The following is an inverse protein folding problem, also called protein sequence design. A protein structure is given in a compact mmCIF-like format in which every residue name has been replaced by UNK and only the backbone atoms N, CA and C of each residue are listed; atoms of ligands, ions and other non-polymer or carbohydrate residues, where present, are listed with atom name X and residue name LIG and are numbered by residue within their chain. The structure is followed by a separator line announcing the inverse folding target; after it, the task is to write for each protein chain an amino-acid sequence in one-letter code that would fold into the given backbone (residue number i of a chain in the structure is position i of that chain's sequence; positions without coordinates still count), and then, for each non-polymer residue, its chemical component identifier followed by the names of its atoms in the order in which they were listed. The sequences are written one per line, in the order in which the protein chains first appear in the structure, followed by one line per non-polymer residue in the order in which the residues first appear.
data_IF_187054841560
#
_entry.id   IF_187054841560
#
_cell.length_a   1.000
_cell.length_b   1.000
_cell.length_c   1.000
_cell.angle_alpha   90.00
_cell.angle_beta   90.00
_cell.angle_gamma   90.00
#
_symmetry.space_group_name_H-M   'P 1'
#
loop_
_entity.id
_entity.type
_entity.pdbx_description
1 polymer ?
#
# COMPACT_ATOMS: atom_id res chain seq x y z
N UNK A 1 10.66 -7.09 -22.31
CA UNK A 1 10.98 -8.06 -22.86
C UNK A 1 12.45 -8.20 -22.17
N UNK A 2 13.71 -7.52 -22.02
CA UNK A 2 14.83 -7.54 -20.72
C UNK A 2 14.27 -7.40 -19.35
N UNK A 3 13.52 -6.36 -19.06
CA UNK A 3 13.49 -5.88 -17.06
C UNK A 3 12.17 -7.11 -17.05
N UNK A 4 11.07 -7.39 -17.93
CA UNK A 4 10.20 -8.37 -17.50
C UNK A 4 10.94 -9.29 -17.18
N UNK A 5 12.25 -10.25 -17.88
CA UNK A 5 12.78 -11.40 -17.65
C UNK A 5 13.52 -10.90 -16.61
N UNK A 6 14.00 -10.01 -16.37
CA UNK A 6 15.11 -9.85 -15.35
C UNK A 6 14.19 -9.49 -14.11
N UNK A 7 13.24 -9.36 -14.02
CA UNK A 7 11.99 -9.41 -12.93
C UNK A 7 11.42 -10.78 -12.61
N UNK A 8 11.03 -11.78 -13.12
CA UNK A 8 11.12 -13.25 -12.95
C UNK A 8 11.86 -13.55 -12.81
N UNK A 9 13.36 -13.25 -13.07
CA UNK A 9 14.58 -13.75 -12.21
C UNK A 9 14.52 -13.96 -11.17
N UNK A 10 14.58 -12.55 -10.65
CA UNK A 10 14.29 -12.24 -9.06
C UNK A 10 13.09 -12.81 -8.39
N UNK A 11 11.97 -13.10 -8.74
CA UNK A 11 11.12 -13.49 -8.44
C UNK A 11 11.56 -15.33 -8.15
N UNK A 12 11.62 -15.58 -8.89
CA UNK A 12 12.55 -17.34 -9.37
C UNK A 12 13.30 -17.28 -7.67
N UNK A 13 14.47 -16.59 -7.55
CA UNK A 13 15.26 -16.67 -6.26
C UNK A 13 14.86 -16.12 -5.66
N UNK A 14 13.79 -15.39 -5.06
CA UNK A 14 13.19 -15.07 -4.24
C UNK A 14 12.32 -16.67 -3.77
N UNK A 15 12.08 -16.76 -4.45
CA UNK A 15 11.20 -18.64 -3.72
C UNK A 15 12.29 -19.23 -3.17
N UNK A 16 13.41 -19.10 -3.71
CA UNK A 16 14.49 -20.10 -3.66
C UNK A 16 14.98 -19.39 -1.94
N UNK A 17 15.08 -18.61 -2.09
CA UNK A 17 15.25 -18.16 -0.75
C UNK A 17 14.21 -18.02 0.47
N UNK A 18 12.94 -18.00 -0.15
CA UNK A 18 11.77 -18.21 1.15
C UNK A 18 10.60 -19.77 0.68
N UNK A 19 11.39 -21.17 0.82
CA UNK A 19 10.91 -22.32 0.18
C UNK A 19 9.20 -22.30 0.59
N UNK A 20 8.82 -21.78 1.79
CA UNK A 20 7.13 -21.73 1.99
C UNK A 20 6.12 -20.73 1.40
N UNK A 21 6.79 -19.55 -0.02
CA UNK A 21 6.02 -18.97 -1.23
C UNK A 21 5.70 -19.72 -1.89
N UNK A 22 4.15 -19.87 -2.04
CA UNK A 22 3.28 -20.50 -2.94
C UNK A 22 3.49 -19.85 -4.41
N UNK A 23 3.67 -18.16 -4.41
CA UNK A 23 3.72 -17.31 -5.66
C UNK A 23 4.19 -16.14 -5.52
N UNK A 24 4.65 -16.01 -6.40
CA UNK A 24 5.31 -13.86 -6.47
C UNK A 24 4.80 -13.58 -7.55
N UNK A 25 4.60 -12.26 -7.38
CA UNK A 25 3.90 -11.28 -8.46
C UNK A 25 4.40 -10.49 -8.34
N UNK A 26 5.13 -9.31 -9.74
CA UNK A 26 5.19 -8.06 -9.52
C UNK A 26 4.33 -7.48 -10.64
N UNK A 27 3.76 -6.42 -10.30
CA UNK A 27 2.59 -5.45 -10.68
C UNK A 27 3.06 -4.18 -10.89
N UNK A 28 2.28 -3.29 -11.81
CA UNK A 28 2.32 -1.85 -11.49
C UNK A 28 1.31 -1.45 -10.55
N UNK A 29 1.70 -0.30 -10.28
CA UNK A 29 0.54 0.33 -8.64
C UNK A 29 -0.59 0.81 -9.32
N UNK A 30 -1.05 0.52 -10.80
CA UNK A 30 -1.95 0.48 -11.82
C UNK A 30 -3.03 -0.79 -11.27
N UNK A 31 -2.33 -2.02 -11.03
CA UNK A 31 -2.51 -3.58 -11.41
C UNK A 31 -2.58 -4.09 -12.61
N UNK A 32 -1.62 -3.65 -13.26
CA UNK A 32 -1.30 -4.51 -14.24
C UNK A 32 0.27 -5.16 -13.91
N UNK A 33 0.29 -6.35 -14.42
CA UNK A 33 1.08 -7.57 -14.15
C UNK A 33 2.09 -7.16 -15.22
N UNK A 34 3.35 -7.42 -14.60
CA UNK A 34 4.96 -7.05 -15.06
C UNK A 34 5.74 -8.58 -15.32
N UNK A 35 5.40 -9.19 -13.98
CA UNK A 35 6.09 -10.36 -14.07
C UNK A 35 5.02 -11.68 -13.24
N UNK A 36 5.38 -12.75 -13.18
CA UNK A 36 4.36 -13.52 -12.17
C UNK A 36 4.88 -14.80 -12.30
N UNK A 37 5.21 -15.50 -10.87
CA UNK A 37 5.38 -17.27 -10.71
C UNK A 37 3.89 -17.19 -9.49
N UNK A 38 2.82 -17.40 -9.37
CA UNK A 38 1.75 -17.61 -9.18
C UNK A 38 0.56 -19.01 -9.84
N UNK A 39 1.43 -20.16 -9.59
CA UNK A 39 0.51 -21.49 -9.95
C UNK A 39 -0.40 -21.61 -9.37
N UNK A 40 -1.86 -21.68 -10.00
CA UNK A 40 -2.97 -22.01 -9.84
C UNK A 40 -3.64 -20.76 -8.90
N UNK A 41 -3.25 -19.42 -9.46
CA UNK A 41 -3.96 -18.56 -8.87
C UNK A 41 -3.82 -17.39 -10.48
N UNK A 42 -4.83 -16.49 -10.61
CA UNK A 42 -4.74 -15.80 -12.17
C UNK A 42 -4.20 -14.61 -11.66
N UNK A 43 -3.36 -14.00 -12.06
CA UNK A 43 -2.28 -12.73 -12.02
C UNK A 43 -2.91 -11.69 -12.00
N UNK A 44 -3.53 -11.17 -13.02
CA UNK A 44 -4.28 -10.58 -13.47
C UNK A 44 -5.13 -9.94 -12.50
N UNK A 45 -6.01 -10.47 -12.38
CA UNK A 45 -6.84 -10.37 -10.65
C UNK A 45 -6.35 -10.22 -9.58
N UNK A 46 -5.59 -11.41 -9.58
CA UNK A 46 -4.47 -10.55 -8.12
C UNK A 46 -3.79 -9.42 -8.21
N UNK A 47 -3.28 -8.68 -9.24
CA UNK A 47 -2.26 -7.37 -9.64
C UNK A 47 -3.78 -6.44 -9.31
N UNK A 48 -4.91 -6.05 -9.84
CA UNK A 48 -6.03 -5.66 -9.66
C UNK A 48 -6.77 -5.47 -8.57
N UNK A 49 -6.53 -6.24 -7.17
CA UNK A 49 -6.84 -6.71 -6.10
C UNK A 49 -5.94 -5.87 -5.15
N UNK A 50 -4.34 -6.11 -5.84
CA UNK A 50 -3.15 -6.02 -4.62
C UNK A 50 -3.30 -3.58 -5.40
N UNK A 51 -3.69 -3.72 -6.31
CA UNK A 51 -3.67 -2.03 -6.82
C UNK A 51 -4.83 -1.10 -5.61
N UNK A 52 -5.57 -2.07 -5.51
CA UNK A 52 -7.26 -1.73 -4.63
C UNK A 52 -6.82 -1.51 -3.28
N UNK A 53 -6.27 -2.73 -2.88
CA UNK A 53 -5.68 -3.08 -1.60
C UNK A 53 -4.80 -1.58 -0.94
N UNK A 54 -3.89 -1.20 -1.72
CA UNK A 54 -3.14 -0.31 -1.87
C UNK A 54 -3.74 0.55 -1.63
N UNK A 55 -4.31 1.53 -2.40
CA UNK A 55 -4.87 2.72 -2.30
C UNK A 55 -6.00 2.15 -1.12
N UNK A 56 -6.57 1.43 -0.63
CA UNK A 56 -7.40 1.20 0.73
C UNK A 56 -6.05 1.88 1.51
N UNK A 57 -4.98 1.11 2.05
CA UNK A 57 -3.94 1.23 3.03
C UNK A 57 -2.95 2.47 2.87
N UNK A 58 -3.00 3.04 2.25
CA UNK A 58 -2.33 4.29 2.44
C UNK A 58 -3.57 5.24 2.71
N UNK A 59 -4.73 5.11 2.20
CA UNK A 59 -5.43 6.00 2.63
C UNK A 59 -6.23 5.70 4.45
N UNK A 60 -5.78 4.64 4.99
CA UNK A 60 -5.79 3.77 6.24
C UNK A 60 -4.88 4.50 7.03
N UNK A 61 -3.38 4.40 6.21
CA UNK A 61 -2.16 4.57 7.27
C UNK A 61 -2.15 5.63 7.72
N UNK A 62 -2.90 6.79 6.74
CA UNK A 62 -2.94 8.09 6.70
C UNK A 62 -3.91 9.11 7.67
N UNK A 63 -5.02 8.14 7.56
CA UNK A 63 -6.13 8.36 8.50
C UNK A 63 -5.73 7.90 10.24
N UNK A 64 -4.88 6.67 10.19
CA UNK A 64 -4.52 6.52 11.39
C UNK A 64 -3.27 6.72 12.16
N UNK A 65 -2.87 7.93 11.18
CA UNK A 65 -1.39 8.82 11.81
C UNK A 65 -0.23 7.90 11.76
N UNK A 66 -0.25 6.54 11.17
CA UNK A 66 0.97 5.95 10.84
C UNK A 66 2.32 6.28 9.89
N UNK A 67 2.05 7.59 9.31
CA UNK A 67 2.63 7.88 7.87
C UNK A 67 2.47 7.17 6.93
N UNK A 68 3.39 6.78 6.28
CA UNK A 68 3.57 6.39 4.49
C UNK A 68 3.44 4.74 4.87
N UNK A 69 2.72 3.63 3.99
CA UNK A 69 2.58 2.85 3.99
C UNK A 69 3.66 1.84 3.94
N UNK A 70 4.12 1.11 4.27
CA UNK A 70 5.70 0.29 3.93
C UNK A 70 5.62 -0.63 3.32
N UNK A 71 4.59 -1.48 3.88
CA UNK A 71 4.39 -2.85 4.14
C UNK A 71 2.26 -3.19 4.40
N UNK A 72 2.10 -3.95 3.18
CA UNK A 72 0.95 -4.77 3.77
C UNK A 72 1.14 -6.44 3.82
N UNK A 73 0.32 -6.37 4.93
CA UNK A 73 0.48 -7.96 5.40
C UNK A 73 -0.81 -8.37 5.73
N UNK A 74 -1.88 -9.50 5.07
CA UNK A 74 -2.64 -10.12 4.84
C UNK A 74 -2.91 -11.55 5.52
N UNK A 75 -3.01 -11.70 6.58
CA UNK A 75 -3.31 -13.38 6.73
C UNK A 75 -4.68 -14.11 6.42
N UNK A 76 -5.08 -14.79 5.98
CA UNK A 76 -5.93 -16.38 6.21
C UNK A 76 -5.81 -17.42 6.15
N UNK A 77 -6.73 -18.10 6.06
CA UNK A 77 -6.62 -19.19 7.20
C UNK A 77 -5.23 -20.46 6.05
N UNK A 78 -5.34 -20.28 5.22
CA UNK A 78 -4.68 -21.09 4.33
C UNK A 78 -3.18 -20.37 3.84
N UNK A 79 -2.58 -18.82 4.90
CA UNK A 79 -1.66 -18.33 4.42
C UNK A 79 -1.83 -17.01 4.84
N UNK A 80 -0.79 -16.44 3.92
CA UNK A 80 -0.60 -15.29 3.36
C UNK A 80 -0.35 -14.07 2.74
N UNK A 81 -1.08 -13.27 1.84
CA UNK A 81 -0.55 -12.11 0.63
C UNK A 81 0.41 -11.26 1.14
N UNK A 82 1.22 -10.93 1.34
CA UNK A 82 2.77 -9.66 1.78
C UNK A 82 2.52 -9.31 0.71
N UNK A 83 2.57 -7.11 0.61
CA UNK A 83 2.86 -6.50 -0.68
C UNK A 83 3.51 -5.73 -0.05
N UNK A 84 5.06 -5.49 -1.50
CA UNK A 84 5.80 -4.58 -0.68
C UNK A 84 6.41 -3.72 -2.68
N UNK A 85 6.45 -1.88 -1.62
CA UNK A 85 6.82 -1.61 -2.93
C UNK A 85 7.91 -1.84 -3.19
N UNK A 86 8.09 -1.87 -4.76
CA UNK A 86 8.90 -1.76 -5.33
C UNK A 86 9.24 -1.00 -6.45
N UNK A 87 10.12 0.27 -5.78
CA UNK A 87 10.08 1.14 -6.83
C UNK A 87 8.96 2.38 -6.54
N UNK A 88 9.17 2.98 -7.60
CA UNK A 88 8.20 4.47 -7.56
C UNK A 88 7.07 3.93 -8.49
N UNK A 89 7.05 2.74 -9.55
CA UNK A 89 6.08 2.45 -10.11
C UNK A 89 5.71 0.98 -10.21
N UNK A 90 5.73 -0.05 -9.08
CA UNK A 90 6.05 -1.08 -9.26
C UNK A 90 6.05 -1.49 -7.71
N UNK A 91 4.68 -2.62 -7.48
CA UNK A 91 4.21 -3.79 -6.35
C UNK A 91 5.06 -4.76 -6.43
N UNK A 92 5.79 -5.72 -5.28
CA UNK A 92 6.09 -6.74 -4.99
C UNK A 92 4.96 -7.89 -4.04
N UNK A 93 3.96 -8.53 -4.97
CA UNK A 93 3.10 -9.52 -3.87
C UNK A 93 3.50 -10.84 -3.70
N UNK A 94 3.22 -11.36 -2.51
CA UNK A 94 3.83 -12.46 -2.19
C UNK A 94 2.66 -13.10 -1.39
N UNK A 95 2.60 -14.58 -2.13
CA UNK A 95 2.05 -15.51 -1.57
C UNK A 95 2.76 -16.53 -0.76
N UNK A 96 2.05 -16.42 0.43
CA UNK A 96 2.91 -18.05 1.35
C UNK A 96 1.75 -18.89 2.24
N UNK A 97 2.29 -19.60 2.39
CA UNK A 97 1.90 -20.95 3.03
C UNK A 97 1.27 -20.20 4.78
N UNK A 98 0.99 -20.77 5.88
CA UNK A 98 0.16 -20.62 7.15
C UNK A 98 1.72 -20.95 8.09
N UNK A 99 2.74 -22.08 7.25
CA UNK A 99 3.83 -21.75 8.24
C UNK A 99 5.02 -20.98 8.03
N UNK A 100 4.67 -20.37 7.14
CA UNK A 100 6.06 -19.03 7.01
C UNK A 100 6.84 -18.30 7.82
N UNK A 101 7.95 -18.04 7.99
CA UNK A 101 8.23 -17.32 8.78
C UNK A 101 8.20 -15.93 8.50
N UNK A 102 7.39 -15.11 9.13
CA UNK A 102 6.87 -13.70 8.66
C UNK A 102 8.47 -13.35 9.15
N UNK A 103 9.42 -13.03 10.03
CA UNK A 103 10.21 -12.30 9.57
C UNK A 103 11.09 -12.15 8.73
N UNK A 104 11.32 -13.53 8.44
CA UNK A 104 12.23 -13.94 6.92
C UNK A 104 11.26 -13.39 5.95
N UNK A 105 9.88 -13.39 5.65
CA UNK A 105 9.28 -13.27 4.71
C UNK A 105 9.44 -11.33 4.08
N UNK A 106 9.23 -10.70 5.70
CA UNK A 106 9.72 -9.41 5.13
C UNK A 106 10.90 -9.17 4.82
N UNK A 107 11.88 -9.69 5.63
CA UNK A 107 13.12 -9.29 5.47
C UNK A 107 13.71 -9.55 3.70
N UNK A 108 13.14 -10.99 2.97
CA UNK A 108 13.89 -11.15 1.84
C UNK A 108 12.21 -10.63 0.70
N UNK A 109 11.15 -10.03 1.17
CA UNK A 109 10.15 -9.57 0.23
C UNK A 109 10.49 -7.97 0.19
N UNK A 110 10.98 -7.18 0.94
CA UNK A 110 11.80 -5.85 1.28
C UNK A 110 13.05 -6.21 0.18
N UNK A 111 13.89 -6.58 0.34
CA UNK A 111 15.06 -6.95 -0.54
C UNK A 111 15.11 -6.95 -1.79
N UNK A 112 13.84 -8.37 -2.33
CA UNK A 112 13.63 -8.27 -3.64
C UNK A 112 12.69 -7.07 -4.01
N UNK A 113 12.16 -6.62 -3.48
CA UNK A 113 10.82 -5.16 -3.77
C UNK A 113 11.78 -4.16 -3.92
N UNK A 114 13.17 -3.86 -3.17
CA UNK A 114 13.98 -2.75 -3.74
C UNK A 114 14.96 -3.22 -4.64
N UNK A 115 15.12 -4.31 -5.06
CA UNK A 115 16.54 -4.83 -6.58
C UNK A 115 14.96 -5.14 -7.60
N UNK A 116 13.31 -5.08 -7.57
CA UNK A 116 12.52 -5.03 -8.53
C UNK A 116 12.40 -3.58 -8.90
N UNK A 117 12.68 -2.48 -8.07
CA UNK A 117 12.37 -1.79 -8.01
C UNK A 117 13.40 -0.79 -9.21
N UNK A 118 14.73 -1.27 -8.52
CA UNK A 118 15.80 -0.49 -9.17
C UNK A 118 15.91 -0.84 -10.87
N UNK A 119 15.29 -2.10 -10.80
CA UNK A 119 14.86 -2.92 -12.18
C UNK A 119 13.95 -1.81 -12.86
N UNK A 120 13.34 -1.53 -12.22
CA UNK A 120 11.89 -1.18 -12.94
C UNK A 120 12.33 0.64 -13.04
N UNK A 121 13.28 1.22 -12.23
CA UNK A 121 13.55 2.62 -12.25
C UNK A 121 14.57 2.83 -13.34
N UNK A 122 15.32 1.84 -13.46
CA UNK A 122 16.32 1.68 -14.61
C UNK A 122 15.79 1.84 -15.93
N UNK A 123 14.59 1.93 -16.04
CA UNK A 123 13.68 1.77 -17.45
C UNK A 123 13.64 3.52 -17.97
N UNK A 124 13.86 3.76 -18.85
CA UNK A 124 13.18 5.11 -19.51
C UNK A 124 11.60 5.40 -19.37
N UNK A 125 11.45 6.05 -18.17
CA UNK A 125 9.69 6.16 -18.51
C UNK A 125 9.68 7.25 -19.90
N UNK A 126 8.79 6.38 -20.44
CA UNK A 126 8.09 7.09 -21.97
C UNK A 126 7.41 9.03 -20.45
N UNK A 127 8.78 10.06 -21.60
CA UNK A 127 8.62 10.94 -20.90
C UNK A 127 7.09 11.81 -20.58
N UNK A 128 6.69 12.11 -18.94
CA UNK A 128 5.89 12.67 -18.71
C UNK A 128 5.35 14.05 -19.74
N UNK A 129 4.37 14.24 -20.70
CA UNK A 129 4.33 15.09 -21.26
C UNK A 129 3.93 16.36 -20.03
N UNK A 130 3.36 15.75 -19.40
CA UNK A 130 2.85 16.52 -17.95
C UNK A 130 3.73 17.24 -17.04
N UNK A 131 5.28 17.13 -17.35
CA UNK A 131 6.20 17.96 -16.53
C UNK A 131 7.14 18.92 -17.62
N UNK A 132 6.41 18.94 -19.21
CA UNK A 132 7.29 20.26 -19.51
C UNK A 132 6.09 20.96 -19.52
N UNK A 133 4.95 21.14 -19.25
CA UNK A 133 4.03 22.06 -19.55
C UNK A 133 3.97 22.80 -18.14
N UNK A 134 4.54 22.37 -16.87
CA UNK A 134 5.62 23.12 -15.69
C UNK A 134 6.14 24.17 -16.25
N UNK A 135 7.59 23.20 -16.80
CA UNK A 135 8.50 24.14 -16.78
C UNK A 135 8.74 25.19 -18.22
N UNK A 136 7.38 25.08 -18.61
CA UNK A 136 7.45 26.39 -19.68
C UNK A 136 6.61 28.00 -19.11
N UNK A 137 5.30 27.10 -18.39
CA UNK A 137 4.76 28.47 -17.64
C UNK A 137 6.06 29.21 -16.64
N UNK A 138 6.90 28.78 -16.49
CA UNK A 138 7.93 29.86 -15.35
C UNK A 138 8.92 30.20 -15.96
N UNK A 139 8.61 30.42 -17.08
CA UNK A 139 9.78 31.13 -18.12
C UNK A 139 8.92 32.78 -18.89
N UNK A 140 8.83 33.57 -17.31
CA UNK A 140 8.40 35.29 -17.73
C UNK A 140 9.40 35.83 -18.68
N UNK A 141 9.62 36.27 -19.80
CA UNK A 141 10.28 37.37 -20.86
C UNK A 141 9.64 38.73 -20.34
N UNK A 142 9.89 39.45 -19.26
CA UNK A 142 9.73 40.82 -18.95
C UNK A 142 10.45 41.42 -20.03
N UNK A 143 10.00 41.89 -20.98
CA UNK A 143 10.35 43.16 -22.02
C UNK A 143 9.92 43.25 -23.54
N UNK A 144 9.70 44.24 -23.31
CA UNK A 144 9.35 45.54 -24.67
C UNK A 144 8.51 44.83 -25.43
N UNK A 145 7.55 45.74 -26.24
CA UNK A 145 6.97 47.32 -26.80
C UNK A 145 5.78 47.61 -26.82
N UNK A 146 5.52 49.01 -26.03
CA UNK A 146 4.47 49.75 -27.44
C UNK A 146 3.26 49.04 -27.72
N UNK A 147 1.94 50.06 -27.88
CA UNK A 147 1.46 50.64 -28.17
C UNK A 147 -0.16 50.86 -27.88
N UNK A 148 -0.49 52.51 -27.62
CA UNK A 148 -2.06 52.74 -28.18
C UNK A 148 -3.01 52.44 -27.19
N UNK A 149 -3.78 54.18 -26.86
CA UNK A 149 -4.94 54.71 -26.27
C UNK A 149 -5.75 53.89 -24.96
N UNK A 150 -6.09 54.76 -24.02
CA UNK A 150 -6.96 56.19 -24.06
C UNK A 150 -8.43 55.26 -23.98
N UNK A 151 -9.35 55.43 -23.20
CA UNK A 151 -10.06 56.35 -22.34
C UNK A 151 -11.16 55.72 -21.20
N UNK A 152 -11.06 56.96 -20.53
CA UNK A 152 -12.41 57.28 -20.40
C UNK A 152 -12.78 56.27 -18.78
N UNK A 153 -13.07 57.24 -17.74
CA UNK A 153 -13.97 58.02 -16.64
C UNK A 153 -14.60 57.22 -15.73
N UNK A 154 -14.51 57.80 -14.73
CA UNK A 154 -15.53 57.61 -13.23
C UNK A 154 -16.78 57.36 -13.11
N UNK A 155 -17.42 57.69 -12.28
CA UNK A 155 -17.42 56.80 -10.59
C UNK A 155 -18.80 56.07 -10.35
N UNK A 156 -18.20 55.27 -9.17
CA UNK A 156 -19.58 55.07 -7.97
C UNK A 156 -20.44 54.46 -8.07
N UNK A 157 -21.13 53.53 -6.76
CA UNK A 157 -22.11 53.72 -6.05
C UNK A 157 -22.18 52.21 -5.63
N UNK A 158 -22.02 52.43 -4.30
CA UNK A 158 -22.23 51.78 -2.90
C UNK A 158 -23.56 50.60 -3.17
N UNK A 159 -23.00 50.01 -1.45
CA UNK A 159 -23.76 49.23 -0.96
C UNK A 159 -23.29 47.90 -0.20
N UNK A 160 -22.86 47.71 0.74
CA UNK A 160 -23.22 46.98 2.28
C UNK A 160 -24.05 46.24 2.26
N UNK A 161 -25.19 45.26 2.80
CA UNK A 161 -24.20 44.23 3.81
C UNK A 161 -24.47 42.97 3.62
N UNK A 162 -23.97 42.07 4.51
CA UNK A 162 -24.67 40.48 4.98
C UNK A 162 -23.85 39.39 5.91
N UNK A 163 -23.98 39.63 7.31
CA UNK A 163 -22.93 38.68 7.99
C UNK A 163 -23.41 37.10 7.98
N UNK A 164 -22.53 35.91 8.31
CA UNK A 164 -22.93 34.51 8.07
C UNK A 164 -23.70 33.97 9.69
N UNK A 165 -24.57 33.14 9.13
CA UNK A 165 -25.42 32.53 10.51
C UNK A 165 -24.75 31.51 10.84
N UNK A 166 -24.63 30.85 12.53
CA UNK A 166 -23.96 30.36 13.69
C UNK A 166 -24.05 29.09 13.12
N UNK A 167 -22.92 28.23 14.37
CA UNK A 167 -22.99 26.91 14.35
C UNK A 167 -24.18 26.26 14.97
N UNK A 168 -24.41 25.44 15.07
CA UNK A 168 -25.59 24.30 15.50
C UNK A 168 -24.94 22.85 16.22
N UNK A 169 -24.48 23.23 17.31
CA UNK A 169 -24.31 22.55 18.00
C UNK A 169 -25.49 20.63 18.10
N UNK A 170 -25.51 19.80 17.75
CA UNK A 170 -25.68 18.53 17.95
C UNK A 170 -24.94 17.42 18.77
N UNK A 171 -25.66 17.30 19.62
CA UNK A 171 -25.56 16.06 21.07
C UNK A 171 -25.31 15.11 20.35
N UNK A 172 -23.83 14.48 20.70
CA UNK A 172 -23.76 13.27 21.13
C UNK A 172 -24.99 11.99 21.90
N UNK A 173 -25.21 11.23 21.27
CA UNK A 173 -25.93 10.12 22.18
C UNK A 173 -25.40 8.92 21.68
N UNK A 174 -24.01 8.31 22.76
CA UNK A 174 -23.59 7.02 22.73
C UNK A 174 -24.59 5.91 23.63
N UNK A 175 -24.89 4.97 22.60
CA UNK A 175 -25.71 3.59 23.20
C UNK A 175 -25.19 3.18 24.15
N UNK A 176 -25.22 2.40 24.98
CA UNK A 176 -24.30 1.59 26.26
C UNK A 176 -24.35 0.36 25.91
N UNK A 177 -22.81 0.42 26.19
CA UNK A 177 -22.34 -1.06 26.24
C UNK A 177 -23.07 -1.91 27.56
N UNK A 178 -23.49 -2.95 27.04
CA UNK A 178 -23.84 -3.79 28.22
C UNK A 178 -22.61 -4.68 28.43
N UNK A 179 -22.70 -5.19 29.78
CA UNK A 179 -21.24 -5.58 30.33
C UNK A 179 -21.78 -7.72 30.04
N UNK A 180 -20.07 -7.75 29.52
CA UNK A 180 -20.19 -9.59 29.59
C UNK A 180 -20.38 -10.63 30.80
N UNK A 181 -20.87 -11.84 30.26
CA UNK A 181 -20.90 -13.05 30.81
C UNK A 181 -19.56 -13.97 30.57
N UNK A 182 -18.78 -14.12 31.87
CA UNK A 182 -18.07 -14.58 31.96
C UNK A 182 -17.86 -15.93 32.50
N UNK A 183 -17.37 -17.11 31.43
CA UNK A 183 -17.67 -18.34 31.86
C UNK A 183 -16.34 -18.69 32.78
N UNK A 184 -16.44 -19.95 33.55
CA UNK A 184 -15.94 -20.10 34.80
C UNK A 184 -14.76 -21.15 34.03
N UNK A 185 -13.46 -21.13 34.30
CA UNK A 185 -12.85 -21.97 33.98
C UNK A 185 -12.37 -23.29 35.30
N UNK A 186 -12.24 -24.34 34.08
CA UNK A 186 -12.16 -25.92 34.50
C UNK A 186 -10.81 -25.96 35.68
N UNK A 187 -10.82 -26.08 36.75
CA UNK A 187 -9.61 -26.09 37.59
C UNK A 187 -8.79 -27.33 36.92
N UNK A 188 -7.61 -28.09 36.86
CA UNK A 188 -6.56 -28.80 36.56
C UNK A 188 -6.52 -30.19 37.85
N UNK A 189 -7.12 -31.16 37.39
CA UNK A 189 -6.99 -32.74 37.99
C UNK A 189 -5.76 -33.09 38.57
N UNK A 190 -5.25 -32.85 39.93
CA UNK A 190 -4.29 -33.64 40.25
C UNK A 190 -4.55 -34.93 40.12
N UNK A 191 -3.81 -35.93 39.38
CA UNK A 191 -3.39 -36.93 39.53
C UNK A 191 -2.28 -37.93 39.95
N UNK A 192 -2.23 -38.38 40.80
CA UNK A 192 -1.10 -38.87 41.66
C UNK A 192 -0.06 -40.09 41.31
N UNK A 193 1.13 -40.00 41.30
CA UNK A 193 2.30 -40.55 40.27
C UNK A 193 1.93 -42.00 41.21
N UNK A 194 2.14 -43.35 40.68
CA UNK A 194 2.43 -44.01 39.94
C UNK A 194 3.67 -44.58 40.56
N UNK A 195 4.04 -46.14 41.57
CA UNK A 195 5.43 -46.06 41.82
C UNK A 195 5.69 -47.36 40.38
N UNK A 196 7.04 -46.59 40.05
CA UNK A 196 8.34 -47.57 39.33
C UNK A 196 8.47 -48.69 40.21
N UNK A 197 8.02 -49.85 39.49
CA UNK A 197 8.39 -51.08 39.81
C UNK A 197 9.47 -51.39 38.91
N UNK A 198 10.60 -51.76 39.17
CA UNK A 198 11.91 -52.66 38.90
C UNK A 198 12.27 -54.14 39.59
N UNK A 199 12.18 -54.77 37.96
CA UNK A 199 12.96 -56.13 37.82
C UNK A 199 13.83 -56.09 36.38
N UNK A 200 14.53 -56.15 36.51
CA UNK A 200 15.79 -57.33 36.75
C UNK A 200 15.42 -58.68 36.31
#
# INVERSE_FOLDING_TARGET
MAAEAEVLDELHRLRARVPQLTGALAASVDGLVLAHDTPGVEPEGLAALTAAALGVAVRMTDAAGRGELRELLLRGDHGYVATYAAGSSAVLTLLAQDRVNVGRLHLEGRRAGGRIGELMDALPRPEDPAAAGARAATRNPARSVARTANTATTPATTVTPAQPPAKTTVRSTMPRRTPRATTPRPTPRTTPNAPTTSES
#
